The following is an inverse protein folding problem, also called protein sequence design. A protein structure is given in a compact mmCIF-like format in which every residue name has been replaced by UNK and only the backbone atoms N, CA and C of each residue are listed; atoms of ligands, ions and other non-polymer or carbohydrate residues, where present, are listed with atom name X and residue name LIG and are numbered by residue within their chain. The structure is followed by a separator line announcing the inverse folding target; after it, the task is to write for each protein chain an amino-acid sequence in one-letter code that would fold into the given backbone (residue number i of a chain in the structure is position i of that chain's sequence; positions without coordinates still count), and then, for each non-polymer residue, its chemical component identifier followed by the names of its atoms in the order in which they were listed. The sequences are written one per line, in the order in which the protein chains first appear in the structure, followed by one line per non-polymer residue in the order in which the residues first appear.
data_IF_601176431718
#
_entry.id   IF_601176431718
#
_cell.length_a   1.000
_cell.length_b   1.000
_cell.length_c   1.000
_cell.angle_alpha   90.00
_cell.angle_beta   90.00
_cell.angle_gamma   90.00
#
_symmetry.space_group_name_H-M   'P 1'
#
loop_
_entity.id
_entity.type
_entity.pdbx_description
1 polymer ?
#
# COMPACT_ATOMS: atom_id res chain seq x y z
N UNK A 1 -9.61 8.45 -11.34
CA UNK A 1 -10.25 9.33 -11.22
C UNK A 1 -9.58 10.38 -10.12
N UNK A 2 -8.73 11.89 -10.03
CA UNK A 2 -8.11 12.47 -8.73
C UNK A 2 -9.63 12.85 -7.90
N UNK A 3 -9.39 12.40 -6.90
CA UNK A 3 -10.46 12.63 -5.76
C UNK A 3 -10.04 14.28 -5.73
N UNK A 4 -10.56 15.23 -5.35
CA UNK A 4 -10.65 16.95 -5.01
C UNK A 4 -11.07 16.91 -3.70
N UNK A 5 -10.44 17.56 -2.92
CA UNK A 5 -10.15 18.01 -1.28
C UNK A 5 -11.59 18.59 -0.85
N UNK A 6 -12.21 18.33 -0.47
CA UNK A 6 -13.85 18.97 -0.43
C UNK A 6 -13.74 19.05 1.19
N UNK A 7 -12.45 19.03 2.31
CA UNK A 7 -12.61 19.35 3.13
C UNK A 7 -13.31 18.36 4.26
N UNK A 8 -13.84 17.48 4.07
CA UNK A 8 -14.44 16.24 4.60
C UNK A 8 -13.20 15.58 4.86
N UNK A 9 -12.90 15.35 5.97
CA UNK A 9 -11.70 14.41 6.86
C UNK A 9 -12.39 12.88 6.94
N UNK A 10 -13.74 12.77 7.25
CA UNK A 10 -14.15 11.48 7.27
C UNK A 10 -14.35 10.09 6.03
N UNK A 11 -14.54 11.66 4.92
CA UNK A 11 -15.00 10.84 3.61
C UNK A 11 -13.60 10.87 3.07
N UNK A 12 -12.24 11.53 3.70
CA UNK A 12 -10.75 11.42 3.18
C UNK A 12 -10.36 10.03 3.36
N UNK A 13 -10.80 9.64 4.88
CA UNK A 13 -10.37 8.44 5.51
C UNK A 13 -11.01 7.28 5.13
N UNK A 14 -12.48 7.61 4.88
CA UNK A 14 -13.24 6.73 4.17
C UNK A 14 -12.30 5.74 2.53
N UNK A 15 -12.07 6.63 1.99
CA UNK A 15 -10.78 6.73 0.73
C UNK A 15 -9.94 5.94 0.77
N UNK A 16 -9.13 6.96 1.59
CA UNK A 16 -7.86 5.89 2.16
C UNK A 16 -8.17 4.05 2.30
N UNK A 17 -9.11 4.04 3.37
CA UNK A 17 -9.62 2.96 3.68
C UNK A 17 -9.78 2.07 2.98
N UNK A 18 -10.42 2.53 1.87
CA UNK A 18 -11.21 1.36 0.91
C UNK A 18 -9.88 1.27 -0.03
N UNK A 19 -8.93 2.22 -0.62
CA UNK A 19 -8.19 2.30 -1.41
C UNK A 19 -6.89 1.13 -1.05
N UNK A 20 -6.89 1.28 0.52
CA UNK A 20 -5.75 -0.02 1.02
C UNK A 20 -6.44 -1.13 0.82
N UNK A 21 -7.12 -1.39 1.34
CA UNK A 21 -7.63 -2.69 1.30
C UNK A 21 -7.66 -3.08 -0.24
N UNK A 22 -7.64 -2.41 -1.58
CA UNK A 22 -8.14 -2.68 -2.70
C UNK A 22 -6.24 -2.68 -3.17
N UNK A 23 -5.43 -2.19 -2.36
CA UNK A 23 -3.91 -2.27 -2.71
C UNK A 23 -3.43 -3.64 -2.30
N UNK A 24 -4.24 -4.16 -1.29
CA UNK A 24 -3.51 -4.95 -0.09
C UNK A 24 -3.97 -6.39 -1.29
N UNK A 25 -5.27 -6.11 -1.55
CA UNK A 25 -5.68 -7.26 -2.57
C UNK A 25 -4.63 -7.73 -3.63
N UNK A 26 -4.38 -6.58 -4.88
CA UNK A 26 -3.52 -6.09 -5.41
C UNK A 26 -1.88 -7.20 -4.77
N UNK A 27 -1.46 -7.09 -4.04
CA UNK A 27 -0.13 -7.66 -3.08
C UNK A 27 -0.52 -8.74 -3.04
N UNK A 28 -1.74 -9.14 -2.65
CA UNK A 28 -1.88 -10.84 -2.66
C UNK A 28 -1.69 -11.50 -3.96
N UNK A 29 -2.38 -10.61 -5.11
CA UNK A 29 -2.01 -10.94 -6.67
C UNK A 29 -0.58 -11.51 -6.87
N UNK A 30 0.14 -10.26 -6.47
CA UNK A 30 1.37 -10.61 -6.92
C UNK A 30 2.05 -11.97 -6.47
N UNK A 31 1.55 -11.96 -5.16
CA UNK A 31 2.46 -13.07 -4.38
C UNK A 31 1.91 -14.32 -4.79
N UNK A 32 0.06 -14.43 -5.34
CA UNK A 32 -0.27 -15.90 -5.98
C UNK A 32 0.85 -15.83 -7.28
N UNK A 33 1.34 -15.14 -8.03
CA UNK A 33 1.90 -15.47 -9.31
C UNK A 33 2.64 -15.74 -9.03
N UNK A 34 3.51 -15.10 -7.96
CA UNK A 34 5.25 -15.73 -7.37
C UNK A 34 6.02 -16.93 -6.62
N UNK A 35 4.48 -17.38 -5.77
CA UNK A 35 4.31 -18.52 -5.19
C UNK A 35 4.06 -20.02 -6.00
N UNK A 36 3.25 -19.45 -7.21
CA UNK A 36 3.64 -20.52 -8.35
C UNK A 36 4.44 -21.33 -9.17
N UNK A 37 5.37 -20.13 -9.03
CA UNK A 37 6.78 -20.45 -9.30
C UNK A 37 7.65 -20.54 -7.98
N UNK A 38 7.87 -20.40 -6.92
CA UNK A 38 8.50 -20.80 -5.91
C UNK A 38 8.08 -22.02 -4.84
N UNK A 39 8.80 -22.99 -5.60
CA UNK A 39 8.31 -24.71 -5.26
C UNK A 39 8.85 -24.88 -3.51
N UNK A 40 9.83 -23.59 -2.99
CA UNK A 40 9.93 -23.99 -1.39
C UNK A 40 9.06 -22.37 -0.55
N UNK A 41 8.18 -22.37 -1.31
CA UNK A 41 7.90 -20.98 -0.15
C UNK A 41 6.83 -21.70 1.09
N UNK A 42 6.83 -21.10 2.17
CA UNK A 42 5.89 -20.56 2.95
C UNK A 42 4.63 -20.80 2.89
N UNK A 43 4.10 -21.64 3.55
CA UNK A 43 2.57 -21.77 3.18
C UNK A 43 1.46 -20.92 4.24
N UNK A 44 2.44 -20.39 4.84
CA UNK A 44 2.15 -19.29 6.23
C UNK A 44 2.05 -17.59 5.43
N UNK A 45 2.93 -17.65 4.33
CA UNK A 45 2.90 -16.23 3.74
C UNK A 45 1.21 -15.52 3.54
N UNK A 46 0.59 -16.00 3.23
CA UNK A 46 -0.74 -15.71 3.25
C UNK A 46 -1.16 -14.77 4.03
N UNK A 47 -1.10 -15.32 5.55
CA UNK A 47 -1.33 -14.61 6.61
C UNK A 47 -0.51 -13.76 7.27
N UNK A 48 0.31 -13.92 6.36
CA UNK A 48 1.52 -12.54 7.14
C UNK A 48 0.95 -11.27 6.98
N UNK A 49 1.40 -10.53 7.56
CA UNK A 49 1.09 -9.05 7.48
C UNK A 49 1.63 -8.40 6.24
N UNK A 50 1.26 -7.39 5.27
CA UNK A 50 1.20 -6.76 3.82
C UNK A 50 2.54 -6.36 4.01
N UNK A 51 3.15 -6.02 4.96
CA UNK A 51 4.81 -5.27 5.11
C UNK A 51 5.76 -6.89 4.38
N UNK A 52 5.82 -8.20 5.47
CA UNK A 52 6.37 -9.58 5.27
C UNK A 52 6.04 -9.59 3.60
N UNK A 53 5.02 -9.53 3.36
CA UNK A 53 3.92 -10.08 1.87
C UNK A 53 5.11 -9.48 0.92
N UNK A 54 5.26 -7.92 1.35
CA UNK A 54 6.07 -6.99 0.26
C UNK A 54 7.64 -7.56 -0.10
N UNK A 55 7.72 -7.43 1.57
CA UNK A 55 9.52 -7.88 1.72
C UNK A 55 9.62 -8.92 0.94
N UNK A 56 9.25 -10.28 0.79
CA UNK A 56 9.18 -11.51 0.00
C UNK A 56 8.97 -11.47 -1.33
N UNK A 57 7.99 -10.24 -2.00
CA UNK A 57 8.30 -9.90 -3.29
C UNK A 57 9.43 -9.80 -3.78
N UNK A 58 10.13 -8.45 -3.13
CA UNK A 58 11.39 -8.24 -3.40
C UNK A 58 11.94 -9.01 -3.39
N UNK A 59 12.73 -9.78 -2.42
CA UNK A 59 13.45 -10.98 -2.55
C UNK A 59 13.43 -12.06 -3.18
N UNK A 60 12.28 -12.55 -3.92
CA UNK A 60 12.03 -12.75 -4.94
C UNK A 60 12.84 -12.42 -6.52
N UNK A 61 12.01 -11.03 -6.65
CA UNK A 61 12.53 -10.45 -7.46
C UNK A 61 14.11 -9.73 -7.99
N UNK A 62 14.85 -9.87 -6.78
CA UNK A 62 16.14 -9.96 -6.63
C UNK A 62 16.81 -10.82 -7.05
N UNK A 63 16.89 -12.17 -7.34
CA UNK A 63 16.96 -13.45 -7.57
C UNK A 63 16.99 -13.74 -8.99
N UNK A 64 16.01 -13.06 -9.64
CA UNK A 64 16.13 -13.45 -10.85
C UNK A 64 16.46 -12.18 -11.93
N UNK A 65 16.26 -12.27 -13.43
CA UNK A 65 17.04 -11.19 -14.21
C UNK A 65 15.47 -10.60 -14.45
N UNK A 66 15.22 -9.27 -13.98
CA UNK A 66 14.01 -8.94 -14.47
C UNK A 66 13.60 -8.26 -15.48
N UNK A 67 12.70 -8.28 -16.39
CA UNK A 67 12.30 -8.17 -18.00
C UNK A 67 11.88 -6.41 -17.64
N UNK A 68 12.11 -5.62 -18.71
CA UNK A 68 12.09 -4.63 -18.80
C UNK A 68 10.96 -3.83 -18.22
N UNK A 69 10.22 -4.16 -18.39
CA UNK A 69 8.75 -3.94 -17.53
C UNK A 69 8.54 -3.37 -16.28
N UNK A 70 9.43 -4.88 -15.94
CA UNK A 70 9.92 -4.95 -14.30
C UNK A 70 10.61 -4.36 -13.28
N UNK A 71 11.36 -3.54 -14.23
CA UNK A 71 12.87 -2.98 -13.80
C UNK A 71 13.41 -2.25 -12.96
N UNK A 72 11.69 -1.24 -12.80
CA UNK A 72 11.32 -0.31 -11.56
C UNK A 72 10.69 -0.91 -10.68
N UNK A 73 9.82 -1.95 -11.04
CA UNK A 73 8.70 -2.33 -10.15
C UNK A 73 9.43 -2.91 -8.20
N UNK A 74 10.87 -3.11 -8.11
CA UNK A 74 11.58 -3.16 -6.81
C UNK A 74 11.43 -1.81 -5.89
N UNK A 75 11.72 -0.66 -6.82
CA UNK A 75 11.60 0.81 -6.42
C UNK A 75 9.64 0.96 -6.07
N UNK A 76 9.15 1.13 -6.98
CA UNK A 76 7.78 1.09 -6.70
C UNK A 76 7.18 0.87 -5.47
N UNK A 77 7.43 -0.84 -5.30
CA UNK A 77 7.48 -1.40 -3.85
C UNK A 77 7.59 -1.00 -2.54
N UNK A 78 8.99 -0.37 -2.46
CA UNK A 78 9.66 0.67 -1.80
C UNK A 78 8.35 1.52 -1.21
N UNK A 79 8.24 1.87 -2.26
CA UNK A 79 6.78 3.56 -2.57
C UNK A 79 6.09 2.95 -1.26
N UNK A 80 5.39 1.63 -1.90
CA UNK A 80 4.09 1.10 -1.95
C UNK A 80 4.24 0.98 -0.46
N UNK A 81 5.08 0.34 0.14
CA UNK A 81 5.33 0.50 1.53
C UNK A 81 5.42 1.76 2.56
N UNK A 82 6.01 2.38 2.07
CA UNK A 82 5.71 3.73 2.42
C UNK A 82 4.22 4.43 2.80
N UNK A 83 3.65 4.16 1.49
CA UNK A 83 2.14 4.62 1.20
C UNK A 83 1.35 3.78 2.70
N UNK A 84 1.49 2.33 2.54
CA UNK A 84 0.64 1.46 4.27
C UNK A 84 0.92 1.95 5.22
N UNK A 85 2.71 2.83 5.49
CA UNK A 85 2.97 3.52 6.63
C UNK A 85 1.90 4.70 6.66
N UNK A 86 2.20 5.09 5.55
CA UNK A 86 1.01 6.73 6.29
C UNK A 86 -0.03 5.99 6.19
N UNK A 87 -1.14 5.09 5.83
CA UNK A 87 -1.63 4.37 6.32
C UNK A 87 -2.14 4.14 7.44
N UNK A 88 -1.44 3.96 7.84
CA UNK A 88 -1.31 3.09 9.41
C UNK A 88 -0.83 4.12 10.19
N UNK A 89 -0.68 5.01 9.80
CA UNK A 89 -0.63 6.30 10.65
C UNK A 89 -2.03 7.16 10.90
N UNK A 90 -2.71 7.16 9.70
CA UNK A 90 -4.34 7.94 9.51
C UNK A 90 -5.26 7.17 10.16
N UNK A 91 -5.11 5.43 9.68
CA UNK A 91 -6.25 4.59 10.08
C UNK A 91 -5.97 4.70 11.39
N UNK A 92 -4.88 4.59 12.25
CA UNK A 92 -5.09 3.65 13.86
C UNK A 92 -4.20 5.00 14.57
N UNK A 93 -4.90 6.37 13.94
CA UNK A 93 -5.09 7.29 15.26
C UNK A 93 -6.47 7.34 15.38
N UNK A 94 -6.15 8.60 16.96
CA UNK A 94 -7.49 8.92 17.00
C UNK A 94 -7.44 10.45 16.62
N UNK A 95 -8.51 10.98 16.18
CA UNK A 95 -8.97 12.28 15.95
C UNK A 95 -9.84 13.09 17.09
N UNK A 96 -9.60 14.06 17.15
CA UNK A 96 -10.27 14.96 18.86
C UNK A 96 -10.23 16.09 17.88
N UNK A 97 -11.23 16.94 18.21
CA UNK A 97 -11.76 18.10 18.11
C UNK A 97 -11.13 19.15 18.89
N UNK A 98 -10.65 20.44 18.53
CA UNK A 98 -10.11 21.29 19.49
C UNK A 98 -10.53 22.62 18.87
N UNK A 99 -10.18 23.84 20.00
CA UNK A 99 -10.31 25.10 19.56
C UNK A 99 -9.44 25.86 18.53
N UNK A 100 -8.81 25.18 18.19
CA UNK A 100 -7.34 25.66 17.19
C UNK A 100 -7.89 24.28 16.19
N UNK A 101 -8.34 23.95 15.60
CA UNK A 101 -8.63 22.67 14.40
C UNK A 101 -8.19 20.92 14.93
N UNK A 102 -8.77 20.32 14.03
CA UNK A 102 -8.74 18.83 14.97
C UNK A 102 -7.14 18.66 14.73
N UNK A 103 -7.13 17.87 16.11
CA UNK A 103 -5.58 17.15 15.70
C UNK A 103 -5.67 15.59 15.81
N UNK A 104 -4.78 14.71 15.76
CA UNK A 104 -4.39 13.72 15.24
C UNK A 104 -3.42 13.20 16.38
N UNK A 105 -3.90 12.61 17.34
CA UNK A 105 -3.05 11.55 18.33
C UNK A 105 -2.90 10.05 18.12
N UNK A 106 -2.02 9.83 17.53
CA UNK A 106 -1.10 8.23 17.39
C UNK A 106 -1.17 7.10 19.12
N UNK A 107 -1.82 6.20 18.53
CA UNK A 107 -1.62 5.16 19.17
C UNK A 107 -0.42 4.62 19.45
N UNK A 108 0.68 5.18 18.77
CA UNK A 108 2.15 4.56 19.19
C UNK A 108 2.94 5.43 19.89
N UNK A 109 3.92 4.77 21.05
CA UNK A 109 4.87 5.82 22.03
C UNK A 109 5.52 6.39 21.01
N UNK A 110 5.86 7.82 21.19
CA UNK A 110 6.63 8.59 20.66
C UNK A 110 6.56 9.53 19.27
N UNK A 111 5.39 9.13 19.19
CA UNK A 111 4.97 9.68 18.10
C UNK A 111 3.98 11.05 18.56
N UNK A 112 4.48 12.26 17.77
CA UNK A 112 3.63 13.31 18.22
C UNK A 112 2.49 13.48 17.54
N UNK A 113 1.69 14.58 18.68
CA UNK A 113 0.31 15.04 17.91
C UNK A 113 0.58 15.73 16.80
N UNK A 114 0.06 15.86 15.70
CA UNK A 114 -0.01 16.34 14.45
C UNK A 114 -1.83 16.70 14.30
N UNK A 115 -1.70 18.29 13.49
CA UNK A 115 -2.88 18.10 12.50
C UNK A 115 -3.43 17.26 11.86
N UNK A 116 -4.48 17.14 12.14
CA UNK A 116 -5.38 16.29 11.12
C UNK A 116 -6.17 16.92 10.08
N UNK A 117 -5.73 16.99 8.63
CA UNK A 117 -5.43 17.61 7.68
C UNK A 117 -6.36 16.83 6.90
N UNK A 118 -7.64 16.89 6.07
CA UNK A 118 -8.58 16.41 5.26
C UNK A 118 -7.66 16.32 4.01
N UNK A 119 -7.17 17.33 3.17
CA UNK A 119 -6.07 17.49 2.04
C UNK A 119 -4.84 16.15 2.10
N UNK A 120 -4.39 16.01 3.40
CA UNK A 120 -3.20 14.61 4.18
C UNK A 120 -4.22 13.45 3.46
N UNK A 121 -5.38 13.41 3.68
CA UNK A 121 -6.06 12.03 3.49
C UNK A 121 -6.54 11.78 1.86
N UNK A 122 -7.01 12.57 1.34
CA UNK A 122 -7.15 12.77 -0.12
C UNK A 122 -5.96 12.42 -0.73
N UNK A 123 -5.00 13.60 -0.49
CA UNK A 123 -3.27 13.08 -0.97
C UNK A 123 -3.41 11.33 -1.27
N UNK A 124 -2.98 11.22 0.37
CA UNK A 124 -2.93 9.81 0.62
C UNK A 124 -3.67 8.86 -0.47
N UNK A 125 -4.72 9.17 -0.19
CA UNK A 125 -6.13 8.28 -1.11
C UNK A 125 -5.61 8.26 -2.59
N UNK A 126 -5.24 9.51 -2.96
CA UNK A 126 -4.68 9.69 -5.02
C UNK A 126 -3.80 8.47 -5.05
N UNK A 127 -2.60 8.63 -3.85
CA UNK A 127 -1.38 8.10 -4.29
C UNK A 127 -1.80 6.41 -4.36
N UNK A 128 -2.90 5.90 -3.11
CA UNK A 128 -3.01 4.44 -3.23
C UNK A 128 -3.77 4.26 -4.31
N UNK A 129 -4.66 4.68 -4.81
CA UNK A 129 -5.71 4.71 -6.29
C UNK A 129 -4.06 4.48 -7.46
N UNK A 130 -3.44 5.10 -7.56
CA UNK A 130 -2.29 4.90 -8.36
C UNK A 130 -1.62 4.02 -8.18
N UNK A 131 -1.10 3.44 -7.37
CA UNK A 131 -0.35 2.61 -6.94
C UNK A 131 -1.35 1.00 -6.90
N UNK A 132 -2.52 1.31 -7.07
CA UNK A 132 -3.29 -0.44 -7.15
C UNK A 132 -3.31 -0.15 -8.33
N UNK A 133 -3.29 1.15 -9.46
CA UNK A 133 -3.58 0.90 -10.90
C UNK A 133 -2.41 0.13 -11.41
N UNK A 134 -0.80 0.66 -10.68
CA UNK A 134 -0.06 -0.05 -11.06
C UNK A 134 0.32 -1.49 -10.86
N UNK A 135 -0.14 -2.02 -9.60
CA UNK A 135 -0.19 -3.44 -8.88
C UNK A 135 -1.35 -4.51 -9.82
N UNK A 136 -2.48 -3.54 -10.09
CA UNK A 136 -3.04 -4.50 -10.90
C UNK A 136 -2.33 -4.98 -12.36
N UNK A 137 -1.42 -3.98 -13.32
CA UNK A 137 -1.16 -3.98 -14.13
C UNK A 137 0.02 -5.27 -14.07
N UNK A 138 0.62 -4.87 -12.77
CA UNK A 138 1.98 -5.93 -12.69
C UNK A 138 1.55 -7.19 -12.25
N UNK A 139 0.55 -7.23 -11.49
CA UNK A 139 -0.24 -8.89 -11.01
C UNK A 139 -0.79 -9.60 -12.03
N UNK A 140 -1.55 -9.24 -12.86
CA UNK A 140 -2.19 -9.64 -14.49
C UNK A 140 -1.44 -9.66 -15.30
N UNK A 141 -0.51 -8.55 -15.88
CA UNK A 141 0.47 -9.01 -17.02
C UNK A 141 1.52 -9.62 -16.95
N UNK A 142 2.73 -8.48 -15.96
CA UNK A 142 4.05 -8.16 -16.08
C UNK A 142 4.89 -9.37 -15.13
N UNK A 143 4.28 -9.62 -14.05
CA UNK A 143 4.67 -11.14 -13.07
C UNK A 143 4.00 -12.36 -14.02
N UNK A 144 3.09 -12.49 -14.61
CA UNK A 144 2.86 -13.98 -15.38
C UNK A 144 3.57 -13.64 -16.48
N UNK A 145 3.97 -13.00 -17.46
CA UNK A 145 5.09 -12.98 -18.14
C UNK A 145 6.69 -13.02 -17.67
N UNK A 146 7.25 -12.42 -16.35
CA UNK A 146 8.33 -12.49 -16.43
C UNK A 146 8.44 -14.36 -15.82
N UNK A 147 7.36 -15.17 -15.26
CA UNK A 147 7.31 -16.09 -14.79
C UNK A 147 6.94 -17.16 -15.54
N UNK A 148 6.54 -16.96 -16.48
CA UNK A 148 5.75 -17.70 -17.49
C UNK A 148 4.38 -17.99 -17.36
N UNK A 149 3.61 -17.62 -16.69
CA UNK A 149 2.09 -18.10 -15.97
C UNK A 149 0.99 -17.41 -16.85
#
# INVERSE_FOLDING_TARGET
MTLIDDGDLIRGLGFVTLYAAHLEKWIDECIKVIIAHDAKHDNRLYRQPTSKKIDYIQQQLQKIVLIQELKNFPDQLQIIGELLEKRNLIIHSCVYATNVGDIRISGRPGVPESPAKSAEHYELANDLDEAITLLYRVSKFSLPRQFNV
#
